data_IF_110638683033
#
_entry.id   IF_110638683033
#
_cell.length_a   1.000
_cell.length_b   1.000
_cell.length_c   1.000
_cell.angle_alpha   90.00
_cell.angle_beta   90.00
_cell.angle_gamma   90.00
#
_symmetry.space_group_name_H-M   'P 1'
#
loop_
_entity.id
_entity.type
_entity.pdbx_description
1 polymer ?
#
# COMPACT_ATOMS: atom_id res chain seq x y z
N UNK A 1 7.38 -2.65 9.05
CA UNK A 1 6.83 -2.51 7.79
C UNK A 1 7.12 -4.13 7.21
N UNK A 2 5.64 -4.13 6.24
CA UNK A 2 5.67 -5.76 5.72
C UNK A 2 5.94 -5.21 3.69
N UNK A 3 6.92 -5.46 3.10
CA UNK A 3 6.72 -5.69 1.86
C UNK A 3 6.06 -6.73 1.08
N UNK A 4 5.33 -6.91 0.26
CA UNK A 4 4.63 -8.00 -0.34
C UNK A 4 5.20 -7.25 -1.71
N UNK A 5 6.05 -8.54 -2.21
CA UNK A 5 6.78 -8.27 -3.67
C UNK A 5 8.39 -8.35 -3.54
N UNK A 6 8.69 -9.10 -5.16
CA UNK A 6 10.15 -9.39 -4.85
C UNK A 6 10.84 -8.72 -6.29
N UNK A 7 10.30 -7.34 -6.82
CA UNK A 7 10.95 -6.39 -7.84
C UNK A 7 11.74 -5.45 -7.21
N UNK A 8 12.48 -4.87 -7.97
CA UNK A 8 13.78 -3.95 -7.66
C UNK A 8 13.38 -2.53 -6.80
N UNK A 9 12.01 -2.19 -7.24
CA UNK A 9 11.33 -1.25 -6.45
C UNK A 9 11.04 -1.47 -5.40
N UNK A 10 10.55 -2.98 -4.97
CA UNK A 10 10.86 -3.47 -3.20
C UNK A 10 11.70 -3.68 -3.03
N UNK A 11 13.19 -4.08 -3.43
CA UNK A 11 14.25 -4.14 -2.85
C UNK A 11 14.77 -2.34 -2.56
N UNK A 12 14.14 -1.88 -3.67
CA UNK A 12 14.83 -0.08 -3.12
C UNK A 12 13.87 0.15 -1.70
N UNK A 13 12.94 0.23 -2.28
CA UNK A 13 11.72 0.59 -0.83
C UNK A 13 12.53 -0.06 0.47
N UNK A 14 12.55 -1.11 0.73
CA UNK A 14 13.59 -2.22 1.34
C UNK A 14 14.69 -1.74 2.06
N UNK A 15 15.31 -1.21 0.94
CA UNK A 15 16.50 -0.71 1.78
C UNK A 15 16.79 0.90 1.83
N UNK A 16 15.85 1.96 1.74
CA UNK A 16 15.46 3.00 2.03
C UNK A 16 15.07 2.91 3.33
N UNK A 17 13.57 2.00 3.54
CA UNK A 17 12.78 1.59 4.85
C UNK A 17 13.84 1.26 6.52
N UNK A 18 15.07 0.38 5.87
CA UNK A 18 15.83 -0.19 6.80
C UNK A 18 16.78 1.33 7.38
N UNK A 19 17.23 2.09 6.44
CA UNK A 19 18.01 3.44 6.67
C UNK A 19 17.20 3.86 7.73
N UNK A 20 15.54 4.20 7.26
CA UNK A 20 14.94 5.17 8.18
C UNK A 20 14.69 4.19 9.59
N UNK A 21 15.25 3.24 9.34
CA UNK A 21 14.95 2.05 10.98
C UNK A 21 14.17 1.69 11.74
N UNK A 22 13.30 1.17 10.03
CA UNK A 22 12.01 0.47 9.70
C UNK A 22 12.70 -0.84 9.76
N UNK A 23 12.07 -1.87 10.79
CA UNK A 23 11.82 -3.30 10.89
C UNK A 23 11.48 -3.89 9.69
N UNK A 24 11.55 -4.88 8.66
CA UNK A 24 11.80 -4.54 7.67
C UNK A 24 11.32 -6.30 7.42
N UNK A 25 10.23 -6.83 7.07
CA UNK A 25 10.08 -7.73 6.72
C UNK A 25 9.47 -8.03 4.89
N UNK A 26 10.31 -8.45 4.01
CA UNK A 26 9.51 -9.06 2.55
C UNK A 26 8.87 -10.28 2.71
N UNK A 27 7.91 -10.31 2.06
CA UNK A 27 6.86 -11.40 2.00
C UNK A 27 6.61 -11.95 0.76
N UNK A 28 6.72 -12.93 0.29
CA UNK A 28 6.69 -13.00 -0.97
C UNK A 28 6.42 -14.60 -1.52
N UNK A 29 6.20 -15.64 -2.36
CA UNK A 29 6.03 -16.66 -2.81
C UNK A 29 7.30 -17.44 -3.38
N UNK A 30 7.58 -18.07 -3.40
CA UNK A 30 9.25 -19.01 -4.32
C UNK A 30 9.17 -18.70 -5.31
N UNK A 31 10.42 -17.57 -5.80
CA UNK A 31 10.91 -17.14 -6.50
C UNK A 31 12.45 -17.26 -7.06
N UNK A 32 13.05 -17.21 -7.78
CA UNK A 32 14.43 -16.59 -8.07
C UNK A 32 14.72 -15.32 -7.36
N UNK A 33 13.64 -14.72 -7.31
CA UNK A 33 14.01 -12.86 -6.54
C UNK A 33 13.40 -13.01 -5.52
N UNK A 34 12.94 -14.26 -4.45
CA UNK A 34 12.78 -14.02 -3.12
C UNK A 34 14.07 -14.86 -2.35
N UNK A 35 15.31 -14.04 -2.39
CA UNK A 35 16.31 -14.30 -1.87
C UNK A 35 17.48 -13.54 -0.86
N UNK A 36 18.08 -13.64 -0.21
CA UNK A 36 18.81 -13.23 1.01
C UNK A 36 19.65 -12.12 0.42
N UNK A 37 20.17 -12.55 -0.57
CA UNK A 37 21.18 -12.11 -1.41
C UNK A 37 20.64 -10.68 -1.92
N UNK A 38 19.68 -10.74 -2.71
CA UNK A 38 18.61 -9.90 -3.50
C UNK A 38 17.84 -8.38 -2.19
N UNK A 39 18.22 -9.71 -1.05
CA UNK A 39 16.90 -8.57 0.30
C UNK A 39 18.38 -8.39 0.99
N UNK A 40 19.36 -8.03 1.10
CA UNK A 40 20.35 -7.90 2.68
C UNK A 40 20.09 -6.79 3.53
N UNK A 41 19.15 -5.92 2.71
CA UNK A 41 18.57 -5.10 4.13
C UNK A 41 17.60 -5.97 4.97
N UNK A 42 16.71 -6.72 4.57
CA UNK A 42 15.56 -7.10 4.82
C UNK A 42 15.99 -7.57 6.65
N UNK A 43 15.43 -7.54 7.66
CA UNK A 43 15.64 -7.86 8.80
C UNK A 43 14.89 -9.61 8.53
N UNK A 44 13.90 -9.68 7.89
CA UNK A 44 13.28 -11.10 7.40
C UNK A 44 12.77 -10.98 5.95
N UNK A 45 12.82 -12.46 5.71
CA UNK A 45 13.03 -12.87 4.32
C UNK A 45 11.68 -13.86 4.92
N UNK A 46 10.46 -13.75 4.09
CA UNK A 46 8.99 -14.63 4.84
C UNK A 46 8.80 -15.51 3.11
N UNK A 47 9.05 -16.75 3.31
CA UNK A 47 8.59 -17.66 1.92
C UNK A 47 7.39 -18.21 2.45
N UNK A 48 6.16 -17.72 1.52
CA UNK A 48 4.81 -18.66 1.67
C UNK A 48 4.59 -18.94 0.75
N UNK A 49 3.28 -19.84 0.67
CA UNK A 49 2.87 -20.21 -0.68
C UNK A 49 1.96 -19.15 -1.30
N UNK A 50 1.66 -19.43 -2.90
CA UNK A 50 1.97 -18.36 -3.81
C UNK A 50 0.45 -17.65 -3.36
N UNK A 51 -0.34 -18.20 -2.46
CA UNK A 51 -1.61 -17.32 -2.06
C UNK A 51 -1.89 -17.26 -0.87
N UNK A 52 -1.15 -17.57 -0.36
CA UNK A 52 -1.36 -17.89 1.49
C UNK A 52 -1.04 -16.24 1.95
N UNK A 53 -1.35 -15.22 1.53
CA UNK A 53 -1.34 -14.16 2.66
C UNK A 53 -1.39 -13.80 3.43
N UNK A 54 -2.14 -14.61 4.78
CA UNK A 54 -2.61 -14.72 5.79
C UNK A 54 -1.32 -15.17 6.61
N UNK A 55 -0.73 -16.05 6.51
CA UNK A 55 0.72 -16.49 6.61
C UNK A 55 1.20 -15.13 7.84
N UNK A 56 1.11 -14.00 6.79
CA UNK A 56 2.18 -12.73 7.42
C UNK A 56 1.50 -12.37 8.22
N UNK A 57 1.78 -12.42 9.47
CA UNK A 57 1.31 -11.39 10.63
C UNK A 57 1.45 -10.08 10.36
N UNK A 58 0.13 -9.35 10.32
CA UNK A 58 0.30 -7.91 9.77
C UNK A 58 -0.30 -7.04 11.12
N UNK A 59 0.19 -7.71 11.61
CA UNK A 59 -1.05 -6.50 13.67
C UNK A 59 0.08 -5.99 14.28
N UNK A 60 -0.97 -4.97 13.67
CA UNK A 60 0.09 -3.64 14.15
C UNK A 60 1.47 -2.98 13.37
N UNK A 61 1.36 -3.68 11.86
CA UNK A 61 2.19 -3.65 10.97
C UNK A 61 2.01 -2.30 9.75
N UNK A 62 2.64 -1.77 9.12
CA UNK A 62 2.44 -0.72 7.76
C UNK A 62 2.70 -2.13 6.52
N UNK A 63 1.59 -2.15 6.18
CA UNK A 63 2.08 -2.90 4.62
C UNK A 63 2.08 -2.53 3.44
N UNK A 64 3.00 -2.90 2.41
CA UNK A 64 3.26 -1.83 1.03
C UNK A 64 3.17 -3.11 0.26
N UNK A 65 1.99 -3.06 -0.77
CA UNK A 65 1.85 -4.46 -1.42
C UNK A 65 2.32 -3.65 -3.15
N UNK A 66 3.70 -4.56 -3.94
CA UNK A 66 4.04 -3.72 -4.68
C UNK A 66 4.61 -5.08 -5.43
N UNK A 67 3.95 -6.48 -5.90
CA UNK A 67 4.15 -7.85 -6.78
C UNK A 67 4.18 -7.65 -8.28
N UNK A 68 3.54 -6.60 -8.76
CA UNK A 68 2.94 -6.39 -10.08
C UNK A 68 2.16 -7.10 -10.79
N UNK A 69 2.02 -8.44 -10.06
CA UNK A 69 0.81 -8.85 -10.75
C UNK A 69 -0.43 -9.12 -10.07
N UNK A 70 -1.70 -8.58 -10.53
CA UNK A 70 -2.83 -8.37 -10.09
C UNK A 70 -3.20 -9.21 -9.46
N UNK A 71 -3.56 -10.42 -9.34
CA UNK A 71 -4.04 -11.22 -9.10
C UNK A 71 -3.07 -11.34 -7.54
N UNK A 72 -1.95 -11.70 -7.21
CA UNK A 72 -1.16 -11.90 -6.39
C UNK A 72 -1.41 -10.29 -5.22
N UNK A 73 -1.44 -9.32 -6.03
CA UNK A 73 -1.55 -7.47 -5.07
C UNK A 73 -3.46 -7.84 -4.55
N UNK A 74 -4.09 -8.09 -5.93
CA UNK A 74 -5.65 -8.58 -4.89
C UNK A 74 -5.90 -9.35 -3.74
N UNK A 75 -5.00 -10.68 -3.84
CA UNK A 75 -4.83 -11.69 -2.87
C UNK A 75 -4.57 -11.41 -1.77
N UNK A 76 -3.51 -10.63 -1.58
CA UNK A 76 -2.43 -9.44 -0.70
C UNK A 76 -3.36 -8.51 -0.36
N UNK A 77 -4.06 -7.40 -0.89
CA UNK A 77 -4.67 -6.64 0.44
C UNK A 77 -5.97 -7.46 0.57
N UNK A 78 -7.12 -8.25 0.04
CA UNK A 78 -7.75 -8.78 0.76
C UNK A 78 -7.63 -9.76 2.09
N UNK A 79 -6.42 -9.99 1.80
CA UNK A 79 -6.06 -11.24 3.48
C UNK A 79 -5.25 -10.26 4.20
N UNK A 80 -4.34 -9.37 4.22
CA UNK A 80 -4.11 -8.43 4.81
C UNK A 80 -4.79 -7.22 4.95
N UNK A 81 -5.78 -6.45 4.46
CA UNK A 81 -6.28 -5.56 5.16
C UNK A 81 -7.22 -6.29 6.60
N UNK A 82 -6.54 -5.94 7.41
CA UNK A 82 -7.59 -6.68 8.36
C UNK A 82 -7.88 -5.37 9.66
N UNK A 83 -8.48 -5.87 10.28
CA UNK A 83 -9.03 -4.95 11.73
C UNK A 83 -7.51 -4.48 12.47
N UNK A 84 -6.44 -5.46 13.00
CA UNK A 84 -5.07 -4.67 13.21
C UNK A 84 -4.10 -4.58 12.58
N UNK A 85 -4.16 -4.33 11.39
CA UNK A 85 -3.46 -3.90 10.17
C UNK A 85 -3.46 -2.49 10.55
N UNK A 86 -2.63 -1.64 10.19
CA UNK A 86 -2.31 0.49 10.42
C UNK A 86 -2.76 0.73 9.55
N UNK A 87 -1.60 0.10 8.43
CA UNK A 87 -2.19 0.39 6.81
C UNK A 87 -1.62 -0.69 6.15
N UNK A 88 -2.43 -0.39 4.94
CA UNK A 88 -2.19 -1.27 3.56
C UNK A 88 -1.75 -0.22 2.12
N UNK A 89 -0.61 -0.20 1.69
CA UNK A 89 -0.55 0.71 0.56
C UNK A 89 -0.51 -0.16 -0.58
N UNK A 90 -0.92 0.24 -1.62
CA UNK A 90 -0.73 -0.36 -3.04
C UNK A 90 -0.78 0.64 -3.95
N UNK A 91 0.94 -0.23 -4.56
CA UNK A 91 1.32 0.42 -5.79
C UNK A 91 0.51 0.09 -6.69
N UNK A 92 0.31 0.85 -7.87
CA UNK A 92 -0.67 0.74 -8.97
C UNK A 92 -1.61 2.20 -9.27
N UNK A 93 -1.98 2.36 -10.44
CA UNK A 93 -2.97 3.15 -10.86
C UNK A 93 -4.37 2.87 -10.03
N UNK A 94 -5.04 4.14 -10.05
CA UNK A 94 -7.02 4.22 -9.95
C UNK A 94 -7.91 2.68 -10.12
N UNK A 95 -7.49 2.45 -12.40
CA UNK A 95 -8.00 1.75 -12.48
C UNK A 95 -7.53 -0.01 -12.02
N UNK A 96 -6.16 -0.19 -11.56
CA UNK A 96 -5.55 -1.16 -10.84
C UNK A 96 -6.51 -1.43 -9.35
N UNK A 97 -6.50 -0.54 -8.70
CA UNK A 97 -7.24 -0.08 -7.71
C UNK A 97 -8.77 -0.89 -7.49
N UNK A 98 -9.09 -0.15 -8.48
CA UNK A 98 -10.93 -0.98 -8.91
C UNK A 98 -11.11 -2.42 -9.06
N UNK A 99 -9.89 -3.00 -10.03
CA UNK A 99 -9.95 -4.45 -9.90
C UNK A 99 -9.29 -5.04 -8.80
N UNK A 100 -8.86 -4.59 -8.01
CA UNK A 100 -8.36 -5.02 -6.67
C UNK A 100 -9.77 -4.64 -5.53
N UNK A 101 -10.44 -4.15 -5.51
CA UNK A 101 -11.94 -3.67 -4.69
C UNK A 101 -12.87 -5.07 -5.43
N UNK A 102 -12.99 -5.62 -6.16
CA UNK A 102 -13.92 -6.61 -6.82
C UNK A 102 -13.43 -8.14 -6.11
N UNK A 103 -14.80 -8.33 -5.07
CA UNK A 103 -15.14 -9.65 -4.35
C UNK A 103 -14.46 -10.44 -5.28
N UNK A 104 -13.36 -11.14 -4.51
CA UNK A 104 -12.46 -12.74 -4.33
C UNK A 104 -13.29 -13.83 -4.78
N UNK A 105 -12.78 -14.62 -5.47
CA UNK A 105 -13.53 -16.38 -5.05
C UNK A 105 -12.20 -17.25 -5.59
N UNK A 106 -12.09 -17.84 -4.21
CA UNK A 106 -10.76 -18.69 -4.96
C UNK A 106 -11.85 -20.38 -4.66
N UNK A 107 -10.85 -21.50 -5.60
CA UNK A 107 -11.11 -22.66 -5.37
C UNK A 107 -11.56 -23.17 -3.96
N UNK A 108 -13.25 -23.58 -3.34
CA UNK A 108 -12.83 -24.01 -2.76
C UNK A 108 -13.03 -22.68 -1.21
N UNK A 109 -12.87 -22.08 -1.31
CA UNK A 109 -13.21 -20.40 -0.42
C UNK A 109 -14.60 -20.27 -0.80
N UNK A 110 -15.49 -19.59 0.12
CA UNK A 110 -16.16 -17.98 0.21
C UNK A 110 -15.91 -17.02 -0.88
N UNK A 111 -16.78 -16.42 -1.42
CA UNK A 111 -16.68 -15.16 -1.95
C UNK A 111 -16.33 -14.56 -1.07
N UNK A 112 -15.13 -13.25 -0.96
CA UNK A 112 -14.87 -12.45 0.18
C UNK A 112 -14.48 -11.28 -0.53
N UNK A 113 -15.52 -10.43 0.05
CA UNK A 113 -15.35 -8.71 -0.14
C UNK A 113 -14.89 -8.24 0.70
N UNK A 114 -14.16 -6.78 0.53
CA UNK A 114 -13.55 -5.82 1.90
C UNK A 114 -14.52 -5.49 2.50
N UNK A 115 -14.46 -5.30 3.77
CA UNK A 115 -15.31 -4.71 4.71
C UNK A 115 -15.42 -3.31 4.30
N UNK A 116 -16.58 -2.30 4.12
CA UNK A 116 -16.17 -0.71 4.05
C UNK A 116 -15.50 0.15 5.20
N UNK A 117 -15.84 -0.65 6.63
CA UNK A 117 -14.92 -0.41 7.35
C UNK A 117 -13.08 -0.28 7.35
N UNK A 118 -12.90 -0.74 6.44
CA UNK A 118 -10.94 -1.22 6.30
C UNK A 118 -10.61 -0.49 5.45
N UNK A 119 -11.46 0.52 4.38
CA UNK A 119 -11.18 1.12 3.34
C UNK A 119 -10.24 2.66 3.78
N UNK A 120 -10.24 2.83 5.15
CA UNK A 120 -9.60 4.21 5.57
C UNK A 120 -8.50 3.20 5.74
N UNK A 121 -7.89 2.39 5.95
CA UNK A 121 -6.59 1.52 5.77
C UNK A 121 -5.78 1.30 4.52
N UNK A 122 -6.59 1.46 3.87
CA UNK A 122 -5.80 1.23 1.93
C UNK A 122 -5.71 2.57 1.56
N UNK A 123 -4.66 2.70 0.89
CA UNK A 123 -3.75 3.71 0.39
C UNK A 123 -3.37 3.41 -0.85
N UNK A 124 -3.90 3.62 -2.08
CA UNK A 124 -3.95 3.64 -3.46
C UNK A 124 -4.42 4.74 -4.36
N UNK A 125 -3.16 5.31 -5.57
CA UNK A 125 -2.21 4.78 -5.53
C UNK A 125 -1.52 4.96 -4.02
N UNK A 126 -0.38 4.45 -3.70
CA UNK A 126 0.65 4.43 -2.86
C UNK A 126 1.50 5.79 -2.81
N UNK A 127 1.88 6.74 -1.80
CA UNK A 127 2.56 7.79 -1.79
C UNK A 127 2.32 8.86 -1.68
N UNK A 128 2.95 9.90 -1.40
CA UNK A 128 3.11 11.49 -0.94
C UNK A 128 2.76 12.33 -2.81
N UNK A 129 2.05 12.81 -3.27
CA UNK A 129 2.48 13.75 -4.32
C UNK A 129 3.29 14.71 -3.90
N UNK A 130 4.63 14.42 -4.53
CA UNK A 130 5.80 14.91 -4.21
C UNK A 130 6.49 15.25 -6.06
N UNK A 131 5.57 15.07 -7.02
CA UNK A 131 5.88 14.91 -8.44
C UNK A 131 7.07 14.00 -8.85
N UNK A 132 7.45 12.49 -7.89
CA UNK A 132 8.16 11.56 -8.43
C UNK A 132 7.92 10.44 -9.44
N UNK A 133 9.13 11.17 -10.17
CA UNK A 133 9.58 10.20 -11.90
C UNK A 133 10.10 9.10 -11.67
N UNK A 134 11.04 9.30 -11.07
CA UNK A 134 12.12 7.60 -10.78
C UNK A 134 11.95 7.00 -9.41
N UNK A 135 12.49 5.98 -9.65
CA UNK A 135 12.35 4.47 -9.07
C UNK A 135 12.65 5.28 -7.00
N UNK A 136 13.77 5.86 -7.43
CA UNK A 136 14.15 6.17 -5.91
C UNK A 136 13.44 7.68 -5.40
N UNK A 137 12.67 8.46 -5.96
CA UNK A 137 12.00 9.22 -5.95
C UNK A 137 10.36 8.38 -5.33
N UNK A 138 9.82 7.64 -6.56
CA UNK A 138 8.40 6.81 -5.86
C UNK A 138 8.79 5.93 -4.40
N UNK A 139 9.79 5.69 -4.03
CA UNK A 139 9.70 4.60 -2.74
C UNK A 139 10.13 5.49 -2.02
N UNK A 140 10.45 7.04 -1.52
CA UNK A 140 10.74 8.19 -1.01
C UNK A 140 9.42 8.78 -0.65
N UNK A 141 8.63 8.82 -1.58
CA UNK A 141 7.13 9.30 -1.91
C UNK A 141 6.36 8.38 -0.47
N UNK A 142 6.79 6.68 -1.16
CA UNK A 142 5.75 5.80 -0.37
C UNK A 142 6.23 5.94 0.96
N UNK A 143 7.41 6.07 1.51
CA UNK A 143 7.74 6.20 2.61
C UNK A 143 7.73 7.13 3.48
N UNK A 144 7.59 8.71 2.70
CA UNK A 144 7.20 9.56 3.46
C UNK A 144 5.82 9.74 3.73
N UNK A 145 4.77 8.56 2.97
CA UNK A 145 3.62 8.80 3.00
C UNK A 145 3.18 7.87 4.57
N UNK A 146 4.07 6.40 4.67
CA UNK A 146 3.39 5.59 5.49
C UNK A 146 4.11 5.79 6.67
N UNK A 147 5.16 6.91 6.91
CA UNK A 147 5.52 7.91 8.38
C UNK A 147 4.97 8.64 8.43
N UNK A 148 4.27 9.73 7.62
CA UNK A 148 2.98 10.73 7.84
C UNK A 148 2.02 9.98 8.31
N UNK A 149 1.41 8.80 7.87
CA UNK A 149 0.39 8.07 8.37
C UNK A 149 0.37 7.56 10.10
N UNK A 150 1.84 7.06 9.93
CA UNK A 150 2.27 6.49 11.21
C UNK A 150 2.67 7.40 12.48
N UNK A 151 2.75 8.40 12.02
CA UNK A 151 2.86 10.12 12.96
C UNK A 151 1.53 10.91 13.28
N UNK A 152 0.20 9.76 12.63
CA UNK A 152 -1.05 10.88 12.49
C UNK A 152 -0.97 11.82 11.39
N UNK A 153 -0.27 12.07 10.28
CA UNK A 153 -0.15 13.49 9.56
C UNK A 153 -0.16 13.14 8.38
N UNK A 154 -0.73 14.11 7.60
CA UNK A 154 -1.24 13.95 5.73
C UNK A 154 -0.12 14.27 4.86
N UNK A 155 0.93 15.10 5.02
CA UNK A 155 2.33 14.97 4.69
C UNK A 155 2.65 16.09 3.97
N UNK A 156 1.97 17.02 4.20
CA UNK A 156 1.94 18.69 3.39
C UNK A 156 3.92 19.05 4.03
N UNK A 157 3.86 20.56 3.32
CA UNK A 157 5.37 21.34 3.73
C UNK A 157 4.85 21.95 5.02
N UNK A 158 5.78 21.21 5.89
CA UNK A 158 6.19 22.13 6.57
C UNK A 158 5.89 23.57 7.83
N UNK A 159 6.16 24.63 6.16
CA UNK A 159 6.08 25.92 6.56
C UNK A 159 4.27 26.87 6.57
N UNK A 160 3.66 25.50 6.56
CA UNK A 160 1.71 26.02 5.86
C UNK A 160 1.21 25.50 7.37
N UNK A 161 2.11 24.84 8.13
CA UNK A 161 1.70 24.26 9.15
C UNK A 161 1.34 25.04 10.38
N UNK A 162 0.11 25.60 11.04
CA UNK A 162 -0.40 26.21 11.75
C UNK A 162 0.19 25.28 13.46
N UNK A 163 0.64 26.00 14.33
CA UNK A 163 0.81 25.09 15.66
C UNK A 163 2.51 24.79 16.15
N UNK A 164 2.65 24.24 17.13
CA UNK A 164 3.69 23.32 17.60
C UNK A 164 4.84 22.20 16.42
N UNK A 165 5.86 22.70 15.93
CA UNK A 165 6.13 21.97 15.02
C UNK A 165 6.51 20.40 15.67
N UNK A 166 7.04 19.46 16.59
CA UNK A 166 7.25 19.02 17.91
C UNK A 166 6.04 19.05 18.81
N UNK A 167 5.29 17.71 18.71
CA UNK A 167 3.93 17.59 19.46
C UNK A 167 3.25 17.17 18.49
N UNK A 168 2.34 16.23 19.64
CA UNK A 168 1.52 14.67 19.33
C UNK A 168 0.52 15.68 19.44
N UNK A 169 -0.16 16.34 18.16
CA UNK A 169 -1.53 16.42 17.45
C UNK A 169 -2.34 15.60 16.63
N UNK A 170 -2.74 14.25 17.24
CA UNK A 170 -3.90 13.74 17.37
C UNK A 170 -5.18 15.00 16.66
N UNK A 171 -4.73 16.03 15.32
CA UNK A 171 -5.74 16.80 15.38
C UNK A 171 -6.10 16.41 13.74
N UNK A 172 -6.96 16.38 13.13
CA UNK A 172 -8.14 15.52 11.79
C UNK A 172 -7.78 14.57 11.97
N UNK A 173 -9.08 13.67 11.96
CA UNK A 173 -9.08 12.40 10.99
C UNK A 173 -9.13 12.98 9.63
N UNK A 174 -8.53 12.07 8.87
CA UNK A 174 -8.75 11.94 7.64
C UNK A 174 -9.89 12.46 7.06
N UNK A 175 -9.98 13.60 6.39
CA UNK A 175 -11.66 13.27 6.11
C UNK A 175 -11.59 12.09 4.90
N UNK A 176 -12.40 11.17 5.22
CA UNK A 176 -12.76 9.98 3.90
C UNK A 176 -12.99 11.31 3.22
N UNK A 177 -11.97 10.72 1.66
CA UNK A 177 -11.90 11.80 0.58
C UNK A 177 -13.03 10.26 0.08
N UNK A 178 -14.65 10.71 -0.08
CA UNK A 178 -14.83 9.61 -0.80
C UNK A 178 -14.65 9.45 -1.99
N UNK A 179 -14.40 8.41 -2.49
CA UNK A 179 -14.18 8.18 -4.33
C UNK A 179 -15.65 8.76 -4.75
N UNK A 180 -15.28 9.67 -5.04
CA UNK A 180 -15.63 10.48 -6.26
C UNK A 180 -15.96 9.51 -7.46
N UNK A 181 -16.48 8.72 -7.13
CA UNK A 181 -17.07 7.55 -8.35
C UNK A 181 -18.39 7.39 -8.39
N UNK A 182 -18.82 8.38 -9.20
CA UNK A 182 -20.21 8.30 -9.19
C UNK A 182 -21.11 10.03 -9.85
N UNK A 183 -19.67 10.60 -11.18
CA UNK A 183 -20.04 11.37 -12.15
C UNK A 183 -19.89 10.52 -13.42
N UNK A 184 -21.47 10.33 -13.60
CA UNK A 184 -21.76 9.80 -15.38
C UNK A 184 -20.78 10.96 -16.06
N UNK A 185 -20.30 10.94 -16.91
CA UNK A 185 -20.33 11.40 -18.55
C UNK A 185 -21.26 11.26 -19.10
N UNK A 186 -22.41 12.71 -18.60
CA UNK A 186 -23.17 13.29 -19.58
C UNK A 186 -22.20 13.89 -21.39
N UNK A 187 -22.36 12.66 -21.87
CA UNK A 187 -21.97 13.07 -23.21
C UNK A 187 -23.30 13.93 -24.03
N UNK A 188 -22.94 15.17 -24.65
CA UNK A 188 -23.74 15.77 -25.24
C UNK A 188 -23.70 15.06 -26.57
N UNK A 189 -25.24 14.95 -26.97
CA UNK A 189 -25.95 14.14 -28.38
C UNK A 189 -25.16 14.87 -29.66
N UNK A 190 -24.10 15.34 -29.53
CA UNK A 190 -23.64 16.00 -31.05
C UNK A 190 -22.92 15.12 -31.71
N UNK A 191 -22.19 14.12 -31.48
CA UNK A 191 -21.28 13.47 -32.09
C UNK A 191 -21.56 11.78 -32.39
N UNK A 192 -22.72 12.22 -33.24
CA UNK A 192 -23.03 10.34 -33.78
C UNK A 192 -22.63 10.49 -35.12
N UNK A 193 -21.47 9.72 -35.94
CA UNK A 193 -21.34 9.91 -37.12
C UNK A 193 -20.82 8.49 -37.76
#
# INVERSE_FOLDING_TARGET
>A
MVIVGVGDDARLLCSLARRLQWRVTVAYHATGKATRERFPAADELQIIPRFAFEQVDVRGKYVVVMSHNLELDREAVHKMLTPEVQYVGLVGSRYRLEKILEPIRNPGEPERAIEPALLDKLYSPVGLDIGAETPEEIAMSILAEVTAVKNGRSGGFLRDRKGAIRGGGKEASLPASQPSFLNEPTFPESCRV
#
